data_IF_890567423158
#
_entry.id   IF_890567423158
#
_cell.length_a   1.000
_cell.length_b   1.000
_cell.length_c   1.000
_cell.angle_alpha   90.00
_cell.angle_beta   90.00
_cell.angle_gamma   90.00
#
_symmetry.space_group_name_H-M   'P 1'
#
loop_
_entity.id
_entity.type
_entity.pdbx_description
1 polymer ?
#
# COMPACT_ATOMS: atom_id res chain seq x y z
N UNK A 1 -39.20 -86.70 -39.15
CA UNK A 1 -37.96 -86.27 -39.40
C UNK A 1 -38.24 -85.13 -40.70
N UNK A 2 -38.25 -83.60 -39.90
CA UNK A 2 -38.33 -82.56 -40.80
C UNK A 2 -36.60 -81.93 -40.70
N UNK A 3 -36.55 -82.08 -42.15
CA UNK A 3 -34.96 -81.55 -42.85
C UNK A 3 -35.26 -79.97 -42.03
N UNK A 4 -34.17 -79.09 -42.07
CA UNK A 4 -34.02 -77.89 -41.93
C UNK A 4 -33.79 -76.93 -42.85
N UNK A 5 -34.35 -76.11 -43.51
CA UNK A 5 -34.79 -75.74 -45.32
C UNK A 5 -33.68 -74.62 -45.11
N UNK A 6 -32.39 -75.45 -46.16
CA UNK A 6 -31.89 -74.73 -46.26
C UNK A 6 -31.53 -72.80 -46.88
N UNK A 7 -31.20 -72.02 -46.42
CA UNK A 7 -31.04 -70.97 -46.56
C UNK A 7 -30.69 -70.30 -48.44
N UNK A 8 -31.53 -69.68 -48.97
CA UNK A 8 -30.77 -69.32 -50.28
C UNK A 8 -30.07 -68.09 -50.15
N UNK A 9 -28.74 -67.98 -50.76
CA UNK A 9 -27.87 -67.35 -50.57
C UNK A 9 -27.79 -66.02 -50.61
N UNK A 10 -29.37 -65.54 -51.83
CA UNK A 10 -29.60 -64.21 -51.61
C UNK A 10 -30.42 -63.63 -50.02
N UNK A 11 -31.10 -64.22 -49.54
CA UNK A 11 -31.43 -64.73 -47.85
C UNK A 11 -30.62 -64.37 -46.98
N UNK A 12 -29.83 -64.95 -46.90
CA UNK A 12 -28.50 -65.05 -46.36
C UNK A 12 -27.66 -63.56 -46.51
N UNK A 13 -27.17 -63.19 -47.54
CA UNK A 13 -26.74 -61.74 -47.84
C UNK A 13 -27.71 -60.59 -47.10
N UNK A 14 -28.78 -60.68 -47.13
CA UNK A 14 -30.06 -59.49 -46.82
C UNK A 14 -30.03 -59.44 -45.06
N UNK A 15 -29.57 -61.17 -44.73
CA UNK A 15 -30.09 -60.83 -43.02
C UNK A 15 -28.16 -60.33 -42.24
N UNK A 16 -26.90 -60.71 -43.37
CA UNK A 16 -25.91 -59.91 -43.03
C UNK A 16 -25.98 -58.40 -43.17
N UNK A 17 -26.58 -57.58 -44.22
CA UNK A 17 -26.91 -56.26 -44.22
C UNK A 17 -27.48 -55.72 -43.27
N UNK A 18 -28.31 -56.17 -42.54
CA UNK A 18 -29.27 -56.20 -41.60
C UNK A 18 -28.54 -55.95 -40.21
N UNK A 19 -28.00 -57.10 -39.73
CA UNK A 19 -26.65 -57.61 -38.69
C UNK A 19 -26.12 -56.49 -38.81
N UNK A 20 -25.60 -55.78 -39.76
CA UNK A 20 -24.35 -55.10 -39.73
C UNK A 20 -25.29 -53.56 -39.58
N UNK A 21 -26.82 -53.15 -40.24
CA UNK A 21 -27.10 -51.96 -40.08
C UNK A 21 -27.75 -52.01 -38.18
N UNK A 22 -27.94 -53.05 -37.66
CA UNK A 22 -28.54 -53.05 -36.66
C UNK A 22 -27.30 -52.62 -35.25
N UNK A 23 -26.14 -53.30 -35.57
CA UNK A 23 -24.98 -52.77 -34.96
C UNK A 23 -24.38 -51.35 -35.11
N UNK A 24 -24.37 -50.76 -36.31
CA UNK A 24 -24.01 -49.17 -36.39
C UNK A 24 -24.92 -48.38 -35.68
N UNK A 25 -26.21 -49.03 -35.91
CA UNK A 25 -27.63 -48.34 -34.96
C UNK A 25 -27.08 -48.52 -33.26
N UNK A 26 -26.82 -49.55 -33.15
CA UNK A 26 -26.32 -49.89 -31.63
C UNK A 26 -25.13 -48.90 -31.46
N UNK A 27 -23.74 -48.90 -32.29
CA UNK A 27 -23.13 -48.05 -31.91
C UNK A 27 -23.11 -46.66 -32.31
N UNK A 28 -23.73 -46.35 -32.54
CA UNK A 28 -24.47 -44.93 -33.15
C UNK A 28 -24.93 -44.16 -31.58
N UNK A 29 -26.19 -45.16 -30.91
CA UNK A 29 -26.84 -44.84 -29.80
C UNK A 29 -25.83 -44.81 -28.97
N UNK A 30 -25.05 -45.20 -28.67
CA UNK A 30 -23.90 -45.90 -27.82
C UNK A 30 -22.73 -44.37 -27.15
N UNK A 31 -22.47 -43.97 -28.68
CA UNK A 31 -21.65 -43.11 -28.88
C UNK A 31 -22.12 -41.60 -28.56
N UNK A 32 -23.61 -41.55 -28.85
CA UNK A 32 -24.52 -40.22 -28.32
C UNK A 32 -25.22 -40.53 -26.89
N UNK A 33 -25.40 -41.55 -26.27
CA UNK A 33 -25.15 -40.96 -24.93
C UNK A 33 -24.29 -41.28 -24.12
N UNK A 34 -22.87 -41.21 -24.88
CA UNK A 34 -21.80 -40.66 -23.84
C UNK A 34 -21.16 -39.47 -24.26
N UNK A 35 -21.90 -38.60 -25.69
CA UNK A 35 -21.71 -37.35 -25.68
C UNK A 35 -22.64 -36.39 -25.21
N UNK A 36 -24.05 -37.16 -25.04
CA UNK A 36 -24.97 -36.30 -24.03
C UNK A 36 -24.49 -36.48 -22.74
N UNK A 37 -24.16 -37.51 -22.40
CA UNK A 37 -23.13 -37.26 -20.13
C UNK A 37 -22.15 -36.45 -20.29
N UNK A 38 -21.05 -36.43 -21.62
CA UNK A 38 -20.42 -35.33 -21.76
C UNK A 38 -21.45 -33.98 -21.58
N UNK A 39 -22.01 -33.85 -22.33
CA UNK A 39 -22.86 -32.05 -22.52
C UNK A 39 -23.03 -31.94 -20.86
N UNK A 40 -23.92 -32.97 -20.44
CA UNK A 40 -24.21 -32.62 -19.22
C UNK A 40 -23.18 -32.62 -18.08
N UNK A 41 -22.17 -32.74 -17.78
CA UNK A 41 -21.01 -32.57 -17.09
C UNK A 41 -20.13 -31.49 -17.22
N UNK A 42 -20.13 -31.17 -18.80
CA UNK A 42 -19.75 -29.53 -18.85
C UNK A 42 -20.50 -28.67 -18.62
N UNK A 43 -21.91 -28.76 -18.47
CA UNK A 43 -23.61 -28.07 -18.52
C UNK A 43 -22.73 -27.67 -16.38
N UNK A 44 -22.42 -28.42 -16.30
CA UNK A 44 -22.51 -28.48 -14.69
C UNK A 44 -21.44 -28.02 -14.05
N UNK A 45 -20.17 -28.03 -14.50
CA UNK A 45 -18.91 -27.64 -14.59
C UNK A 45 -19.01 -25.99 -14.78
N UNK A 46 -19.59 -25.69 -15.86
CA UNK A 46 -19.71 -24.15 -16.29
C UNK A 46 -20.74 -23.51 -15.04
N UNK A 47 -21.72 -24.44 -14.43
CA UNK A 47 -22.35 -23.75 -13.44
C UNK A 47 -21.96 -23.48 -12.36
N UNK A 48 -20.99 -24.63 -12.01
CA UNK A 48 -20.68 -24.64 -10.24
C UNK A 48 -19.11 -23.07 -10.92
N UNK A 49 -18.32 -23.45 -11.72
CA UNK A 49 -17.60 -22.06 -12.63
C UNK A 49 -18.12 -21.23 -12.26
N UNK A 50 -19.45 -20.77 -12.70
CA UNK A 50 -20.02 -19.16 -12.45
C UNK A 50 -20.61 -18.54 -11.34
N UNK A 51 -20.87 -20.14 -10.36
CA UNK A 51 -21.12 -19.43 -9.15
C UNK A 51 -19.71 -19.35 -7.76
N UNK A 52 -18.86 -19.96 -8.38
CA UNK A 52 -17.17 -19.49 -7.95
C UNK A 52 -16.86 -18.14 -8.18
N UNK A 53 -17.46 -17.95 -9.63
CA UNK A 53 -16.71 -16.74 -9.80
C UNK A 53 -17.91 -15.66 -9.26
N UNK A 54 -18.62 -15.48 -9.75
CA UNK A 54 -19.87 -14.90 -9.03
C UNK A 54 -19.02 -14.39 -7.46
N UNK A 55 -18.99 -15.94 -6.55
CA UNK A 55 -18.59 -15.47 -4.96
C UNK A 55 -17.30 -14.92 -5.24
N UNK A 56 -16.23 -14.93 -5.86
CA UNK A 56 -15.22 -14.54 -6.17
C UNK A 56 -15.50 -12.99 -6.43
N UNK A 57 -16.22 -12.40 -7.45
CA UNK A 57 -16.26 -11.24 -7.70
C UNK A 57 -17.31 -10.27 -6.56
N UNK A 58 -18.00 -11.06 -5.95
CA UNK A 58 -18.40 -10.30 -4.82
C UNK A 58 -17.54 -9.88 -3.82
N UNK A 59 -16.55 -10.92 -3.67
CA UNK A 59 -15.43 -10.91 -2.58
C UNK A 59 -14.57 -9.65 -2.76
N UNK A 60 -14.10 -9.47 -4.33
CA UNK A 60 -13.16 -8.49 -4.92
C UNK A 60 -13.97 -7.22 -4.39
N UNK A 61 -15.24 -7.09 -4.74
CA UNK A 61 -15.60 -5.96 -5.22
C UNK A 61 -15.87 -5.58 -3.18
N UNK A 62 -16.40 -6.29 -2.33
CA UNK A 62 -15.89 -5.78 -0.97
C UNK A 62 -14.37 -5.21 0.11
N UNK A 63 -13.59 -5.87 -1.13
CA UNK A 63 -12.00 -5.72 -0.33
C UNK A 63 -12.09 -4.69 -1.26
N UNK A 64 -12.31 -3.63 -2.41
CA UNK A 64 -12.21 -2.85 -3.04
C UNK A 64 -12.74 -1.62 -2.58
N UNK A 65 -13.99 -2.35 -2.05
CA UNK A 65 -14.80 -0.96 -0.76
C UNK A 65 -13.86 -0.69 -0.04
N UNK A 66 -13.29 -1.40 0.94
CA UNK A 66 -12.66 -1.40 1.93
C UNK A 66 -11.19 -0.73 1.76
N UNK A 67 -10.53 -0.86 1.14
CA UNK A 67 -9.58 -0.64 0.93
C UNK A 67 -9.64 0.81 0.33
N UNK A 68 -11.01 1.78 -0.71
CA UNK A 68 -11.41 3.15 -0.64
C UNK A 68 -11.65 3.22 0.29
N UNK A 69 -12.46 3.24 1.55
CA UNK A 69 -12.61 3.54 2.55
C UNK A 69 -11.62 3.87 3.33
N UNK A 70 -10.31 2.79 3.33
CA UNK A 70 -9.25 3.13 3.94
C UNK A 70 -8.26 4.09 3.86
N UNK A 71 -8.14 4.01 2.63
CA UNK A 71 -7.44 5.09 1.46
C UNK A 71 -7.67 6.02 2.00
N UNK A 72 -9.14 6.92 1.83
CA UNK A 72 -9.71 8.00 2.17
C UNK A 72 -9.15 8.47 3.87
N UNK A 73 -9.42 7.01 4.92
CA UNK A 73 -8.88 7.38 6.27
C UNK A 73 -7.65 7.84 6.07
N UNK A 74 -6.89 7.53 5.58
CA UNK A 74 -4.85 7.52 5.80
C UNK A 74 -5.11 8.96 5.27
N UNK A 75 -5.75 9.43 4.23
CA UNK A 75 -4.99 10.41 3.26
C UNK A 75 -5.76 11.48 4.17
N UNK A 76 -7.00 11.20 5.40
CA UNK A 76 -7.28 12.32 5.76
C UNK A 76 -6.52 12.58 7.37
N UNK A 77 -6.05 11.50 8.19
CA UNK A 77 -5.12 11.43 9.19
C UNK A 77 -3.84 12.12 8.34
N UNK A 78 -3.67 11.64 7.65
CA UNK A 78 -1.94 12.40 6.54
C UNK A 78 -2.12 13.85 7.14
N UNK A 79 -3.28 14.36 6.38
CA UNK A 79 -3.86 16.25 6.23
C UNK A 79 -4.00 16.87 7.98
N UNK A 80 -3.96 15.53 9.14
CA UNK A 80 -4.21 16.12 10.47
C UNK A 80 -3.03 15.88 10.89
N UNK A 81 -2.43 15.02 10.31
CA UNK A 81 -1.23 14.83 10.79
C UNK A 81 0.12 16.25 10.51
N UNK A 82 0.12 16.38 9.11
CA UNK A 82 0.34 17.73 8.63
C UNK A 82 0.04 19.06 9.44
N UNK A 83 -1.07 19.20 9.63
CA UNK A 83 -1.39 20.35 10.26
C UNK A 83 -1.05 20.74 11.68
N UNK A 84 -1.64 19.67 12.16
CA UNK A 84 -0.54 19.54 13.66
C UNK A 84 1.01 19.74 13.53
N UNK A 85 1.53 18.84 12.80
CA UNK A 85 2.87 19.45 13.19
C UNK A 85 3.19 20.80 12.61
N UNK A 86 2.64 21.26 11.88
CA UNK A 86 2.37 22.75 11.09
C UNK A 86 2.25 23.69 12.60
N UNK A 87 0.82 23.43 13.32
CA UNK A 87 0.88 24.04 14.45
C UNK A 87 1.45 23.80 15.23
N UNK A 88 2.38 22.69 15.63
CA UNK A 88 3.27 22.69 16.69
C UNK A 88 4.63 23.70 16.66
N UNK A 89 4.50 23.63 15.49
CA UNK A 89 6.18 24.38 14.35
C UNK A 89 5.99 25.81 14.82
N UNK A 90 4.70 26.27 14.33
CA UNK A 90 4.30 27.64 14.83
C UNK A 90 4.24 28.60 16.30
N UNK A 91 3.69 27.31 17.19
CA UNK A 91 3.55 27.60 18.59
C UNK A 91 5.07 27.78 19.02
N UNK A 92 5.87 26.70 18.92
CA UNK A 92 7.25 26.53 19.43
C UNK A 92 8.26 27.22 18.87
N UNK A 93 8.28 28.16 17.50
CA UNK A 93 8.77 29.52 17.12
C UNK A 93 8.14 30.42 17.45
N UNK A 94 6.92 30.66 18.03
CA UNK A 94 6.44 31.86 18.85
C UNK A 94 6.63 31.58 20.15
N UNK A 95 6.81 30.80 20.95
CA UNK A 95 7.47 30.92 21.99
C UNK A 95 8.81 31.24 21.96
N UNK A 96 9.77 30.85 21.27
CA UNK A 96 11.13 30.88 21.38
C UNK A 96 11.44 32.55 20.72
N UNK A 97 10.25 33.31 19.64
CA UNK A 97 10.31 34.50 18.78
C UNK A 97 11.48 35.40 19.82
N UNK A 98 11.46 35.31 21.19
CA UNK A 98 12.43 36.38 21.87
C UNK A 98 13.65 35.91 22.53
N UNK A 99 13.50 34.83 21.90
CA UNK A 99 14.91 33.89 22.68
C UNK A 99 15.97 34.09 21.67
N UNK A 100 16.74 34.45 21.95
CA UNK A 100 18.51 34.44 21.35
C UNK A 100 19.29 33.66 21.82
N UNK A 101 19.66 33.61 20.73
CA UNK A 101 21.51 32.09 21.20
C UNK A 101 22.70 33.39 21.05
N UNK A 102 23.08 33.54 22.40
CA UNK A 102 24.64 33.74 22.17
C UNK A 102 25.17 32.24 22.16
N UNK A 103 26.84 32.07 21.46
CA UNK A 103 27.44 31.39 21.48
C UNK A 103 29.12 31.89 21.53
N UNK A 104 29.67 31.59 22.10
CA UNK A 104 31.33 31.36 22.50
C UNK A 104 30.91 32.15 24.21
N UNK A 105 30.28 32.18 25.05
CA UNK A 105 30.08 33.21 25.93
C UNK A 105 31.39 32.23 27.02
N UNK A 106 32.25 32.39 27.38
CA UNK A 106 33.08 32.40 28.72
C UNK A 106 31.66 31.55 29.63
N UNK A 107 32.25 30.13 30.36
CA UNK A 107 31.54 29.20 31.16
C UNK A 107 31.61 29.95 32.53
N UNK A 108 30.72 30.18 32.96
CA UNK A 108 30.74 31.05 34.26
C UNK A 108 30.47 32.22 34.51
N UNK A 109 29.73 32.74 33.39
CA UNK A 109 29.39 34.24 33.25
C UNK A 109 27.48 33.59 33.24
N UNK A 110 27.45 34.15 34.69
CA UNK A 110 26.01 33.56 34.50
C UNK A 110 25.17 34.80 34.92
N UNK A 111 23.93 35.36 35.02
CA UNK A 111 22.69 36.37 35.28
C UNK A 111 23.00 37.56 34.72
N UNK A 112 23.63 38.27 35.92
CA UNK A 112 23.52 39.76 35.21
C UNK A 112 24.89 39.82 35.09
N UNK A 113 26.16 39.37 35.39
CA UNK A 113 27.23 39.37 34.56
C UNK A 113 27.60 39.21 32.95
N UNK A 114 26.76 38.17 32.69
CA UNK A 114 26.45 37.72 31.52
C UNK A 114 25.92 38.84 30.23
N UNK A 115 24.91 39.43 31.11
CA UNK A 115 24.11 40.63 30.62
C UNK A 115 25.69 41.83 30.14
N UNK A 116 26.04 42.29 31.41
CA UNK A 116 27.10 43.14 31.35
C UNK A 116 28.33 43.08 30.33
N UNK A 117 29.11 41.64 30.20
CA UNK A 117 29.56 41.25 29.28
C UNK A 117 28.99 41.10 28.34
N UNK A 118 28.15 40.88 27.32
CA UNK A 118 27.44 41.09 26.60
C UNK A 118 27.33 42.56 25.70
N UNK A 119 27.08 43.26 26.93
CA UNK A 119 26.59 44.86 26.89
C UNK A 119 27.78 45.67 26.29
N UNK A 120 28.81 44.99 26.84
CA UNK A 120 30.40 45.70 26.92
C UNK A 120 30.83 45.59 25.58
N UNK A 121 31.14 44.06 25.41
CA UNK A 121 31.01 43.34 23.90
C UNK A 121 30.14 44.10 22.66
N UNK A 122 29.02 44.66 22.82
CA UNK A 122 28.01 45.16 21.69
C UNK A 122 28.95 46.25 20.87
N UNK A 123 28.95 45.62 19.75
CA UNK A 123 29.46 46.81 18.68
C UNK A 123 28.65 48.14 18.77
N UNK A 124 29.37 49.43 18.71
CA UNK A 124 28.75 50.85 19.18
C UNK A 124 27.44 50.64 17.87
N UNK A 125 27.83 50.62 16.78
CA UNK A 125 26.82 50.40 16.04
C UNK A 125 25.55 50.44 16.41
N UNK A 126 25.08 49.26 17.36
CA UNK A 126 23.63 48.98 17.87
C UNK A 126 23.28 49.79 18.72
N UNK A 127 24.02 51.16 18.85
CA UNK A 127 23.91 52.37 19.75
C UNK A 127 22.99 53.06 19.08
N UNK A 128 22.71 53.12 17.98
CA UNK A 128 22.05 54.48 16.99
C UNK A 128 20.11 53.90 16.25
N UNK A 129 20.33 52.36 16.81
CA UNK A 129 18.81 52.12 16.12
C UNK A 129 18.34 51.95 17.40
N UNK A 130 18.15 51.21 18.52
CA UNK A 130 17.34 51.29 19.29
C UNK A 130 17.70 51.28 20.66
N UNK A 131 16.78 52.56 21.07
CA UNK A 131 17.55 52.96 23.02
C UNK A 131 17.97 51.75 23.53
N UNK A 132 18.91 51.61 24.31
CA UNK A 132 19.49 50.49 24.94
C UNK A 132 18.40 50.18 26.09
N UNK A 133 17.60 51.63 26.52
CA UNK A 133 16.97 51.35 27.86
C UNK A 133 15.46 50.57 27.49
N UNK A 134 15.49 50.09 25.81
CA UNK A 134 14.14 49.19 26.05
C UNK A 134 14.30 47.91 25.59
N UNK A 135 15.61 47.28 25.69
CA UNK A 135 16.05 45.61 25.99
C UNK A 135 16.00 45.26 27.46
N UNK A 136 15.53 44.17 27.69
CA UNK A 136 14.57 43.98 29.06
C UNK A 136 15.12 42.60 28.70
N UNK A 137 16.25 41.69 29.69
CA UNK A 137 16.62 40.64 29.45
C UNK A 137 15.60 39.77 30.92
N UNK A 138 14.76 38.72 30.30
CA UNK A 138 13.53 38.26 31.64
C UNK A 138 14.33 36.49 31.97
N UNK A 139 14.80 36.05 31.04
CA UNK A 139 15.56 34.78 31.81
C UNK A 139 16.81 34.56 30.97
N UNK A 140 17.98 33.95 31.54
CA UNK A 140 19.31 33.37 30.98
C UNK A 140 19.38 32.09 31.30
N UNK A 141 19.43 30.73 30.26
CA UNK A 141 20.15 29.75 30.91
C UNK A 141 21.28 29.33 30.42
N UNK A 142 21.92 29.22 30.64
CA UNK A 142 23.16 27.98 30.19
C UNK A 142 22.93 26.96 29.61
N UNK A 143 23.15 26.53 28.24
CA UNK A 143 23.07 25.26 27.35
C UNK A 143 24.62 24.67 26.86
N UNK A 144 25.08 23.85 28.13
CA UNK A 144 26.79 23.11 27.45
C UNK A 144 26.24 22.94 25.90
N UNK A 145 26.67 22.84 25.10
CA UNK A 145 26.53 22.89 23.53
C UNK A 145 27.41 21.23 23.61
N UNK A 146 26.90 19.71 23.87
CA UNK A 146 26.39 19.03 23.48
C UNK A 146 27.30 18.49 22.00
N UNK A 147 28.88 18.64 21.88
CA UNK A 147 29.03 17.93 20.50
C UNK A 147 28.41 17.59 19.71
N UNK A 148 27.60 18.60 18.49
CA UNK A 148 26.88 17.67 17.39
C UNK A 148 27.03 17.19 16.76
N UNK A 149 27.31 15.72 16.72
CA UNK A 149 27.77 14.75 15.70
C UNK A 149 27.69 14.69 14.40
N UNK A 150 26.71 15.71 13.68
CA UNK A 150 26.89 16.05 12.36
C UNK A 150 27.56 16.63 11.94
N UNK A 151 29.19 16.29 11.76
CA UNK A 151 30.09 17.07 11.00
C UNK A 151 31.07 15.93 10.36
N UNK A 152 30.28 14.76 9.47
CA UNK A 152 31.34 14.22 9.25
C UNK A 152 31.55 14.39 7.77
N UNK A 153 33.17 14.83 7.58
CA UNK A 153 33.27 15.49 5.46
C UNK A 153 33.44 13.94 5.53
N UNK A 154 32.80 13.89 4.11
CA UNK A 154 33.09 13.05 3.07
C UNK A 154 34.27 12.96 2.82
N UNK A 155 35.12 12.05 2.80
CA UNK A 155 36.82 12.03 2.95
C UNK A 155 36.76 11.14 1.10
N UNK A 156 36.41 11.64 0.39
CA UNK A 156 37.26 11.57 -1.17
C UNK A 156 38.07 11.22 -1.25
N UNK A 157 38.12 9.54 -1.39
CA UNK A 157 39.76 9.38 -1.28
C UNK A 157 39.74 9.14 -3.24
N UNK A 158 40.37 10.14 -3.58
CA UNK A 158 41.07 10.09 -4.66
C UNK A 158 41.67 8.76 -4.94
N UNK A 159 41.49 7.73 -6.30
CA UNK A 159 42.26 6.72 -6.61
C UNK A 159 43.39 7.47 -7.65
#
# INVERSE_FOLDING_TARGET
DASPGRLSPGMAQNLDVIQILDGIRSDFSTKLDVVLTAIQDVKRDVQDFSMRMDGAEKRISSVEDTVNSEKGKTEALIKQVALLTNKLEDLENRSRRSNLRLVNMPEKIEGNDAWLSWRSGSPKRWDQRHSRDNLSLKELTGCLAGRNPIDHPHRESSS
#
